data_IF_061691914819
#
_entry.id   IF_061691914819
#
_cell.length_a   1.000
_cell.length_b   1.000
_cell.length_c   1.000
_cell.angle_alpha   90.00
_cell.angle_beta   90.00
_cell.angle_gamma   90.00
#
_symmetry.space_group_name_H-M   'P 1'
#
loop_
_entity.id
_entity.type
_entity.pdbx_description
1 polymer ?
#
# COMPACT_ATOMS: atom_id res chain seq x y z
N UNK A 1 19.10 25.67 1.78
CA UNK A 1 19.26 24.01 1.49
C UNK A 1 18.66 23.41 2.89
N UNK A 2 17.79 22.42 2.48
CA UNK A 2 17.89 21.44 3.88
C UNK A 2 19.39 20.69 3.94
N UNK A 3 19.69 20.23 5.16
CA UNK A 3 20.96 20.02 5.29
C UNK A 3 20.27 18.20 4.62
N UNK A 4 21.11 17.26 3.99
CA UNK A 4 20.89 15.90 4.25
C UNK A 4 19.92 15.23 5.19
N UNK A 5 20.60 15.73 6.53
CA UNK A 5 20.11 15.06 7.97
C UNK A 5 18.30 15.45 8.05
N UNK A 6 18.28 17.12 7.63
CA UNK A 6 16.77 17.26 7.94
C UNK A 6 15.96 16.61 6.88
N UNK A 7 16.59 16.44 5.55
CA UNK A 7 15.40 16.04 4.45
C UNK A 7 15.70 14.26 4.84
N UNK A 8 16.41 13.80 5.50
CA UNK A 8 16.37 12.12 6.10
C UNK A 8 15.26 12.04 7.34
N UNK A 9 15.21 13.15 8.02
CA UNK A 9 14.09 13.20 8.70
C UNK A 9 13.07 13.19 8.70
N UNK A 10 12.85 14.37 7.61
CA UNK A 10 11.14 14.67 7.48
C UNK A 10 10.63 13.65 6.74
N UNK A 11 11.30 12.87 5.52
CA UNK A 11 10.90 11.98 5.20
C UNK A 11 10.67 10.82 5.80
N UNK A 12 11.44 10.43 7.03
CA UNK A 12 11.21 9.44 7.78
C UNK A 12 10.05 9.65 8.61
N UNK A 13 10.01 11.11 9.19
CA UNK A 13 8.05 11.14 9.77
C UNK A 13 7.45 11.09 8.94
N UNK A 14 7.36 11.75 7.57
CA UNK A 14 6.25 11.57 6.81
C UNK A 14 5.70 10.17 6.59
N UNK A 15 6.67 9.33 6.25
CA UNK A 15 6.51 8.15 5.79
C UNK A 15 5.46 7.51 6.99
N UNK A 16 6.63 7.77 8.26
CA UNK A 16 6.00 6.63 9.09
C UNK A 16 4.38 6.99 9.59
N UNK A 17 4.51 8.64 9.27
CA UNK A 17 2.83 9.48 9.57
C UNK A 17 2.08 8.72 8.71
N UNK A 18 2.77 8.47 7.52
CA UNK A 18 1.36 7.97 6.46
C UNK A 18 0.89 6.54 6.64
N UNK A 19 2.04 5.98 7.27
CA UNK A 19 1.59 4.69 7.25
C UNK A 19 1.06 3.89 8.45
N UNK A 20 1.12 5.08 9.68
CA UNK A 20 0.46 5.01 10.62
C UNK A 20 -1.41 5.26 10.10
N UNK A 21 -1.29 6.16 9.72
CA UNK A 21 -2.64 6.64 9.08
C UNK A 21 -3.73 5.48 8.61
N UNK A 22 -3.07 4.77 7.87
CA UNK A 22 -3.61 3.30 7.15
C UNK A 22 -4.04 2.66 8.32
N UNK A 23 -3.62 2.50 9.39
CA UNK A 23 -3.96 1.42 10.51
C UNK A 23 -5.09 1.76 10.93
N UNK A 24 -6.14 3.40 10.81
CA UNK A 24 -7.09 3.93 10.96
C UNK A 24 -7.50 4.45 10.08
N UNK A 25 -7.73 4.09 8.89
CA UNK A 25 -7.87 4.95 7.58
C UNK A 25 -9.01 6.10 7.13
N UNK A 26 -8.68 7.88 7.85
CA UNK A 26 -9.57 8.51 7.02
C UNK A 26 -10.17 8.44 5.54
N UNK A 27 -11.13 8.82 5.38
CA UNK A 27 -11.79 8.82 3.93
C UNK A 27 -10.52 9.34 2.43
N UNK A 28 -10.29 8.13 1.62
CA UNK A 28 -9.11 8.72 0.29
C UNK A 28 -9.22 9.76 -0.06
N UNK A 29 -10.02 10.61 0.05
CA UNK A 29 -9.78 12.42 -0.13
C UNK A 29 -9.05 12.93 0.77
N UNK A 30 -8.90 12.61 1.92
CA UNK A 30 -8.66 13.31 3.13
C UNK A 30 -7.20 12.77 3.32
N UNK A 31 -6.84 11.24 3.06
CA UNK A 31 -6.24 10.80 2.81
C UNK A 31 -4.89 11.25 2.10
N UNK A 32 -5.43 11.54 0.67
CA UNK A 32 -4.98 12.30 -0.70
C UNK A 32 -4.45 13.32 -0.13
N UNK A 33 -5.30 14.72 0.35
CA UNK A 33 -4.89 15.60 0.70
C UNK A 33 -4.13 16.05 1.36
N UNK A 34 -3.60 15.26 2.34
CA UNK A 34 -3.15 15.16 3.67
C UNK A 34 -1.74 14.78 3.62
N UNK A 35 -1.67 13.76 2.69
CA UNK A 35 -0.45 13.19 2.94
C UNK A 35 0.33 13.29 1.34
N UNK A 36 -0.57 12.87 -0.04
CA UNK A 36 -0.20 13.42 -1.40
C UNK A 36 0.44 14.86 -2.00
N UNK A 37 1.32 14.58 -2.90
CA UNK A 37 1.22 15.74 -3.59
C UNK A 37 -0.12 16.25 -4.39
N UNK A 38 0.30 17.28 -5.29
CA UNK A 38 -1.41 17.70 -6.34
C UNK A 38 -1.26 16.50 -7.34
N UNK A 39 -0.52 16.32 -7.81
CA UNK A 39 -0.07 14.86 -8.93
C UNK A 39 0.52 13.87 -8.21
N UNK A 40 -0.17 12.86 -7.18
CA UNK A 40 0.76 11.89 -7.24
C UNK A 40 0.48 10.53 -8.28
N UNK A 41 1.23 9.35 -7.91
CA UNK A 41 0.77 8.58 -8.87
C UNK A 41 1.06 7.05 -7.62
N UNK A 42 0.16 5.85 -7.73
CA UNK A 42 0.15 4.84 -7.24
C UNK A 42 0.04 4.01 -8.17
N UNK A 43 1.11 2.66 -8.05
CA UNK A 43 1.26 1.73 -8.85
C UNK A 43 1.43 0.37 -7.68
N UNK A 44 0.66 -0.53 -7.87
CA UNK A 44 0.52 -2.07 -7.20
C UNK A 44 1.19 -3.27 -8.08
N UNK A 45 2.58 -3.67 -8.31
CA UNK A 45 3.20 -4.33 -8.69
C UNK A 45 2.84 -5.70 -9.09
N UNK A 46 2.29 -6.16 -10.26
CA UNK A 46 1.98 -7.32 -10.03
C UNK A 46 1.98 -8.14 -11.59
N UNK A 47 1.25 -9.71 -11.31
CA UNK A 47 1.83 -10.17 -12.82
C UNK A 47 0.21 -9.52 -13.68
N UNK A 48 0.34 -9.30 -15.08
CA UNK A 48 -0.81 -8.84 -16.35
C UNK A 48 -1.73 -10.21 -16.09
N UNK A 49 -1.56 -11.40 -15.74
CA UNK A 49 -1.89 -12.51 -15.76
C UNK A 49 -3.35 -12.71 -14.59
N UNK A 50 -2.88 -11.59 -13.57
CA UNK A 50 -3.74 -11.35 -12.64
C UNK A 50 -5.17 -10.47 -12.79
N UNK A 51 -4.78 -9.62 -13.57
CA UNK A 51 -5.09 -8.36 -13.33
C UNK A 51 -6.90 -7.94 -14.12
N UNK A 52 -7.49 -9.42 -14.43
CA UNK A 52 -8.52 -9.43 -14.49
C UNK A 52 -9.70 -10.03 -13.29
N UNK A 53 -9.13 -10.41 -12.24
CA UNK A 53 -9.08 -10.79 -10.90
C UNK A 53 -9.48 -9.77 -9.90
N UNK A 54 -7.91 -8.80 -10.39
CA UNK A 54 -7.40 -8.33 -9.23
C UNK A 54 -6.84 -7.05 -10.44
N UNK A 55 -7.57 -6.20 -10.23
CA UNK A 55 -7.77 -4.47 -11.67
C UNK A 55 -6.98 -3.55 -10.99
N UNK A 56 -6.36 -3.45 -9.57
CA UNK A 56 -5.86 -2.59 -9.37
C UNK A 56 -4.00 -3.31 -9.94
N UNK A 57 -3.67 -4.38 -9.72
CA UNK A 57 -2.40 -4.75 -10.15
C UNK A 57 -1.91 -4.85 -11.41
N UNK A 58 -0.60 -4.02 -11.71
CA UNK A 58 0.14 -3.68 -12.72
C UNK A 58 -0.84 -2.57 -13.59
N UNK A 59 -1.63 -1.53 -13.01
CA UNK A 59 -2.15 -0.73 -13.23
C UNK A 59 -1.80 0.58 -11.86
N UNK A 60 -0.93 1.78 -13.18
CA UNK A 60 -0.77 2.89 -12.80
C UNK A 60 -1.65 4.23 -12.60
N UNK A 61 -2.58 4.51 -11.28
CA UNK A 61 -3.12 5.28 -11.00
C UNK A 61 -2.60 7.03 -10.98
N UNK A 62 -2.79 7.60 -11.87
CA UNK A 62 -2.31 9.41 -11.69
C UNK A 62 -3.23 9.87 -11.00
N UNK A 63 -2.54 11.14 -10.23
CA UNK A 63 -3.46 12.48 -9.75
C UNK A 63 -4.59 11.71 -8.80
N UNK A 64 -4.92 12.56 -7.76
CA UNK A 64 -5.63 12.34 -6.66
C UNK A 64 -7.13 11.58 -7.03
N UNK A 65 -7.33 11.97 -8.37
CA UNK A 65 -8.75 11.53 -8.52
C UNK A 65 -8.78 9.44 -8.84
N UNK A 66 -7.61 9.51 -9.33
CA UNK A 66 -7.60 8.12 -10.06
C UNK A 66 -6.82 7.68 -8.74
N UNK A 67 -5.64 7.84 -7.92
CA UNK A 67 -5.55 7.58 -6.77
C UNK A 67 -6.47 7.36 -5.37
N UNK A 68 -7.53 8.38 -5.53
CA UNK A 68 -8.91 7.73 -4.83
C UNK A 68 -9.83 6.15 -5.37
N UNK A 69 -9.54 6.56 -6.87
CA UNK A 69 -10.23 5.23 -7.46
C UNK A 69 -9.38 3.58 -6.99
N UNK A 70 -8.11 3.88 -7.37
CA UNK A 70 -7.12 3.13 -6.32
C UNK A 70 -7.81 2.28 -5.14
N UNK A 71 -8.19 2.95 -4.19
CA UNK A 71 -8.50 2.55 -3.10
C UNK A 71 -10.44 2.21 -3.13
N UNK A 72 -10.93 2.20 -4.05
CA UNK A 72 -12.13 1.90 -4.14
C UNK A 72 -12.08 0.68 -4.37
N UNK A 73 -11.31 0.41 -5.70
CA UNK A 73 -11.07 -0.74 -6.51
C UNK A 73 -10.48 -2.17 -5.71
N UNK A 74 -9.58 -1.62 -4.70
CA UNK A 74 -8.65 -2.30 -3.70
C UNK A 74 -9.82 -2.54 -2.68
N UNK A 75 -10.61 -1.84 -1.79
CA UNK A 75 -11.34 -2.32 -1.02
C UNK A 75 -12.79 -3.02 -1.59
N UNK A 76 -13.02 -2.75 -3.07
CA UNK A 76 -14.03 -3.58 -3.25
C UNK A 76 -13.96 -5.16 -3.92
N UNK A 77 -12.03 -5.61 -3.67
CA UNK A 77 -11.62 -7.19 -4.06
C UNK A 77 -11.31 -7.38 -2.54
N UNK A 78 -10.77 -6.56 -2.00
CA UNK A 78 -9.94 -7.19 -0.35
C UNK A 78 -10.53 -5.95 0.45
N UNK A 79 -10.58 -6.99 1.62
CA UNK A 79 -10.62 -6.03 2.74
C UNK A 79 -8.79 -6.06 3.36
N UNK A 80 -8.73 -4.78 3.81
CA UNK A 80 -7.12 -4.61 4.34
C UNK A 80 -7.35 -4.63 6.02
N UNK A 81 -6.30 -5.39 6.83
CA UNK A 81 -6.67 -5.30 7.97
C UNK A 81 -5.25 -4.86 8.64
N UNK A 82 -4.50 -4.11 9.03
CA UNK A 82 -4.02 -3.07 9.21
C UNK A 82 -3.55 -3.34 10.95
N UNK A 83 -2.89 -3.66 11.42
CA UNK A 83 -2.72 -2.86 13.16
C UNK A 83 -2.10 -2.62 13.76
N UNK A 84 -1.40 -2.24 14.94
CA UNK A 84 -0.33 -1.13 15.59
C UNK A 84 0.89 -1.69 15.14
N UNK A 85 1.06 -2.76 14.74
CA UNK A 85 2.21 -3.27 15.06
C UNK A 85 2.69 -3.84 13.01
N UNK A 86 2.17 -3.35 12.72
CA UNK A 86 1.58 -3.41 11.06
C UNK A 86 2.54 -3.54 9.94
N UNK A 87 3.46 -1.66 11.15
CA UNK A 87 4.59 -1.32 10.50
C UNK A 87 5.49 -1.13 11.76
N UNK A 88 7.35 -1.39 11.50
CA UNK A 88 8.06 -1.15 12.18
C UNK A 88 7.57 0.40 12.98
N UNK A 89 8.59 0.51 14.06
CA UNK A 89 8.75 2.14 14.64
C UNK A 89 9.57 3.01 13.32
N UNK A 90 9.86 4.47 13.65
CA UNK A 90 10.46 5.07 12.78
C UNK A 90 12.00 4.52 12.10
N UNK A 91 12.88 4.18 12.68
CA UNK A 91 14.17 3.17 12.34
C UNK A 91 13.84 2.07 11.51
N UNK A 92 12.54 1.77 11.47
CA UNK A 92 12.24 0.47 10.51
C UNK A 92 12.15 1.41 9.01
N UNK A 93 12.31 2.58 8.72
CA UNK A 93 11.87 3.11 6.99
C UNK A 93 13.42 3.51 7.10
N UNK A 94 13.78 2.64 5.62
CA UNK A 94 14.50 2.93 5.37
C UNK A 94 14.48 4.05 4.36
N UNK A 95 15.53 5.14 4.53
CA UNK A 95 15.59 6.27 3.69
C UNK A 95 16.97 6.70 2.91
N UNK A 96 16.34 6.83 1.93
CA UNK A 96 17.58 7.01 1.10
C UNK A 96 17.29 8.45 0.12
N UNK A 97 18.32 9.70 1.00
CA UNK A 97 17.95 11.24 0.85
C UNK A 97 18.29 11.94 -1.07
N UNK A 98 19.55 10.80 -1.01
CA UNK A 98 19.88 11.09 -2.26
C UNK A 98 19.08 11.17 -3.33
N UNK A 99 18.53 9.83 -3.65
CA UNK A 99 17.31 9.26 -4.87
C UNK A 99 15.75 9.88 -4.06
N UNK A 100 15.52 10.66 -3.01
CA UNK A 100 14.35 11.12 -2.47
C UNK A 100 13.54 9.97 -2.52
N UNK A 101 14.04 8.92 -1.90
CA UNK A 101 12.97 7.65 -1.40
C UNK A 101 12.70 7.17 -0.31
N UNK A 102 12.20 6.61 0.58
CA UNK A 102 11.72 5.87 1.30
C UNK A 102 11.06 4.23 1.49
N UNK A 103 11.66 2.97 2.22
CA UNK A 103 11.30 1.96 1.86
C UNK A 103 10.90 1.43 3.43
N UNK A 104 9.75 1.20 3.15
CA UNK A 104 9.40 -0.05 4.83
C UNK A 104 8.49 -1.59 3.77
N UNK A 105 8.45 -2.18 5.28
CA UNK A 105 8.14 -3.73 5.11
C UNK A 105 7.20 -3.64 6.33
N UNK A 106 5.86 -3.57 5.34
CA UNK A 106 5.08 -3.53 6.56
C UNK A 106 4.37 -5.07 6.82
N UNK A 107 3.62 -5.25 7.49
CA UNK A 107 2.61 -6.81 7.20
C UNK A 107 1.16 -6.10 7.48
N UNK A 108 0.06 -7.18 7.59
CA UNK A 108 -1.21 -7.16 7.66
C UNK A 108 -2.09 -8.26 6.80
N UNK A 109 -3.58 -8.48 7.65
CA UNK A 109 -4.60 -9.53 7.45
C UNK A 109 -4.85 -8.72 6.18
N UNK A 110 -4.93 -9.41 5.29
CA UNK A 110 -5.72 -9.13 3.66
C UNK A 110 -7.16 -10.36 3.93
N UNK A 111 -8.08 -9.96 3.20
CA UNK A 111 -9.43 -11.07 3.33
C UNK A 111 -10.02 -10.77 1.89
N UNK A 112 -10.41 -11.54 1.16
CA UNK A 112 -11.28 -11.63 -0.39
C UNK A 112 -13.01 -11.19 0.14
N UNK A 113 -13.47 -10.20 -0.38
CA UNK A 113 -14.68 -9.67 -0.32
C UNK A 113 -15.53 -10.43 -0.69
N UNK A 114 -15.22 -11.31 -1.68
CA UNK A 114 -16.11 -12.20 -2.65
C UNK A 114 -16.20 -13.41 -1.58
N UNK A 115 -14.93 -14.28 -1.02
CA UNK A 115 -14.89 -15.81 -0.80
C UNK A 115 -14.71 -15.68 0.73
N UNK A 116 -14.44 -14.29 1.46
CA UNK A 116 -14.17 -14.48 2.54
C UNK A 116 -12.37 -15.25 3.09
N UNK A 117 -12.04 -15.63 2.23
CA UNK A 117 -10.40 -16.14 2.43
C UNK A 117 -9.44 -15.46 2.67
N UNK A 118 -8.76 -15.24 4.06
CA UNK A 118 -7.95 -14.34 4.21
C UNK A 118 -6.24 -15.25 4.31
N UNK A 119 -5.29 -14.48 4.33
CA UNK A 119 -4.40 -14.40 4.55
C UNK A 119 -3.33 -13.39 5.16
N UNK A 120 -2.22 -13.76 5.82
CA UNK A 120 -1.70 -12.74 6.48
C UNK A 120 -0.19 -12.63 5.26
N UNK A 121 -0.19 -11.83 5.00
CA UNK A 121 1.58 -11.25 4.26
C UNK A 121 2.37 -9.87 4.72
N UNK A 122 3.42 -9.62 4.42
CA UNK A 122 4.16 -8.49 4.29
C UNK A 122 4.19 -7.79 3.21
N UNK A 123 4.51 -6.79 2.91
CA UNK A 123 4.32 -6.35 1.81
C UNK A 123 5.49 -5.16 1.79
N UNK A 124 5.89 -4.54 0.60
CA UNK A 124 6.93 -3.25 0.74
C UNK A 124 5.96 -2.16 0.21
N UNK A 125 6.51 -1.40 0.42
CA UNK A 125 5.84 0.24 0.10
C UNK A 125 7.23 0.94 -0.30
N UNK A 126 7.85 1.58 -1.26
CA UNK A 126 8.45 2.42 -1.94
C UNK A 126 7.85 3.66 -2.16
N UNK A 127 8.06 4.72 -1.52
CA UNK A 127 7.87 6.42 -1.43
C UNK A 127 8.35 7.24 -1.44
N UNK A 128 8.67 8.01 -2.83
CA UNK A 128 9.19 9.13 -3.59
C UNK A 128 8.27 9.71 -3.93
N UNK A 129 9.44 10.72 -5.18
CA UNK A 129 8.87 11.89 -5.44
C UNK A 129 8.28 12.87 -4.66
N UNK A 130 8.92 13.25 -3.90
CA UNK A 130 8.13 14.01 -2.67
C UNK A 130 8.77 15.34 -2.77
N UNK A 131 7.68 15.95 -2.20
CA UNK A 131 7.74 17.82 -2.12
C UNK A 131 8.63 18.60 -0.81
N UNK A 132 9.11 18.90 -0.86
CA UNK A 132 9.49 20.35 -0.24
C UNK A 132 8.98 19.85 1.52
N UNK A 133 7.37 19.76 1.30
CA UNK A 133 6.96 19.81 3.06
C UNK A 133 6.63 18.24 3.20
N UNK A 134 7.61 17.22 2.09
CA UNK A 134 7.53 15.85 2.81
C UNK A 134 6.13 15.33 2.38
N UNK A 135 5.66 15.63 1.34
CA UNK A 135 4.12 14.98 0.89
C UNK A 135 4.25 13.85 -0.28
N UNK A 136 3.74 12.73 -0.30
CA UNK A 136 4.14 11.64 -1.32
C UNK A 136 3.75 12.28 -2.33
N UNK A 137 4.97 11.27 -3.38
CA UNK A 137 4.60 11.91 -5.00
C UNK A 137 3.66 10.33 -5.82
N UNK A 138 4.99 9.35 -5.10
CA UNK A 138 5.02 8.43 -5.80
C UNK A 138 4.58 7.24 -4.55
N UNK A 139 3.77 6.41 -4.37
CA UNK A 139 3.92 4.86 -4.02
C UNK A 139 3.52 3.89 -4.81
N UNK A 140 4.53 2.94 -4.88
CA UNK A 140 4.82 1.52 -5.09
C UNK A 140 4.57 0.78 -4.28
N UNK A 141 3.99 -0.51 -4.59
CA UNK A 141 3.59 -1.43 -3.56
C UNK A 141 3.92 -2.89 -3.96
N UNK A 142 4.96 -3.44 -3.34
CA UNK A 142 5.08 -5.04 -3.52
C UNK A 142 4.39 -5.71 -2.59
N UNK A 143 3.19 -6.54 -2.73
CA UNK A 143 2.68 -7.19 -2.05
C UNK A 143 2.61 -9.12 -2.42
N UNK A 144 1.39 -9.88 -2.05
CA UNK A 144 1.62 -11.02 -2.45
C UNK A 144 0.04 -11.40 -3.42
N UNK A 145 0.48 -11.17 -4.94
CA UNK A 145 -0.48 -11.12 -5.84
C UNK A 145 -1.10 -12.76 -6.25
N UNK A 146 -0.05 -13.40 -5.68
CA UNK A 146 -0.63 -15.16 -5.45
C UNK A 146 -1.87 -15.73 -5.03
N UNK A 147 -1.60 -14.62 -3.54
CA UNK A 147 -2.47 -15.11 -2.24
C UNK A 147 -3.72 -14.86 -2.44
N UNK A 148 -3.49 -13.37 -3.02
CA UNK A 148 -5.04 -12.10 -3.69
C UNK A 148 -5.63 -13.05 -4.75
N UNK A 149 -4.73 -13.28 -5.65
CA UNK A 149 -5.68 -14.68 -7.03
C UNK A 149 -6.12 -15.52 -6.12
N UNK A 150 -5.58 -16.14 -6.06
CA UNK A 150 -5.70 -17.62 -4.99
C UNK A 150 -7.40 -17.18 -3.97
N UNK A 151 -7.36 -16.14 -3.55
CA UNK A 151 -8.15 -15.62 -2.58
C UNK A 151 -9.47 -15.16 -3.33
N UNK A 152 -9.69 -14.64 -3.94
CA UNK A 152 -10.67 -14.35 -4.70
C UNK A 152 -11.38 -15.50 -5.86
N UNK A 153 -10.65 -16.72 -6.40
CA UNK A 153 -11.17 -17.51 -7.27
C UNK A 153 -12.73 -18.23 -6.40
N UNK A 154 -13.59 -18.70 -7.04
CA UNK A 154 -14.65 -19.04 -6.83
C UNK A 154 -14.68 -20.61 -6.55
N UNK A 155 -13.96 -20.95 -7.00
CA UNK A 155 -13.48 -22.59 -7.11
C UNK A 155 -12.41 -22.99 -5.89
N UNK A 156 -12.85 -24.37 -5.88
CA UNK A 156 -11.92 -25.00 -5.19
C UNK A 156 -10.33 -24.92 -5.46
N UNK A 157 -9.53 -24.12 -4.26
CA UNK A 157 -8.48 -23.89 -4.12
C UNK A 157 -7.72 -25.32 -2.98
N UNK A 158 -6.92 -25.96 -3.84
CA UNK A 158 -6.47 -27.25 -2.84
C UNK A 158 -5.71 -26.20 -1.70
N UNK A 159 -6.05 -26.81 -0.79
CA UNK A 159 -6.01 -26.92 0.69
C UNK A 159 -6.59 -25.10 1.18
N UNK A 160 -7.35 -24.68 0.64
CA UNK A 160 -8.29 -23.09 1.22
C UNK A 160 -9.13 -23.47 0.96
N UNK A 161 -9.87 -23.61 1.59
CA UNK A 161 -11.77 -23.41 1.77
C UNK A 161 -12.01 -22.34 1.89
N UNK A 162 -13.26 -21.72 1.68
CA UNK A 162 -13.72 -20.50 1.68
C UNK A 162 -14.16 -20.14 3.29
N UNK A 163 -13.48 -18.81 3.66
CA UNK A 163 -13.74 -18.29 5.05
C UNK A 163 -12.32 -18.68 5.35
N UNK A 164 -11.84 -19.81 4.85
CA UNK A 164 -10.22 -20.13 5.90
C UNK A 164 -9.02 -19.15 5.64
N UNK A 165 -8.39 -18.51 6.80
CA UNK A 165 -7.56 -18.00 7.11
C UNK A 165 -6.17 -18.77 6.77
N UNK A 166 -5.02 -18.43 6.02
CA UNK A 166 -3.51 -18.59 5.93
C UNK A 166 -2.91 -17.43 6.72
N UNK A 167 -1.85 -18.00 7.43
CA UNK A 167 -0.91 -17.63 7.70
C UNK A 167 0.64 -17.89 7.08
#
# INVERSE_FOLDING_TARGET
MPTDQDRTSLLRASAHAFSHALINPPAPSELLSRYFTSTPTIHEHGPSWASTQLPFLGRRFHGAHECATYFETLSSTLKMQLRGDSFPGPEGFVVDADANTVTVVGSGVFESTRTGRSWEERFVWVLGGWDDQGRVGTWDVWADPLSAWCAVQEGEVEGWGKGERRS
#
